data_IF_165515360831
#
_entry.id   IF_165515360831
#
_cell.length_a   1.000
_cell.length_b   1.000
_cell.length_c   1.000
_cell.angle_alpha   90.00
_cell.angle_beta   90.00
_cell.angle_gamma   90.00
#
_symmetry.space_group_name_H-M   'P 1'
#
loop_
_entity.id
_entity.type
_entity.pdbx_description
1 polymer ?
#
# COMPACT_ATOMS: atom_id res chain seq x y z
N UNK A 1 -0.48 17.62 21.34
CA UNK A 1 0.57 17.14 21.50
C UNK A 1 1.65 17.61 20.27
N UNK A 2 3.13 18.01 20.38
CA UNK A 2 3.86 18.47 19.29
C UNK A 2 4.27 17.61 18.23
N UNK A 3 3.87 17.83 17.55
CA UNK A 3 4.20 16.79 16.03
C UNK A 3 5.68 16.17 16.22
N UNK A 4 6.56 17.00 15.79
CA UNK A 4 8.18 16.97 16.18
C UNK A 4 8.72 15.60 17.53
N UNK A 5 7.81 15.19 18.36
CA UNK A 5 8.14 14.25 19.29
C UNK A 5 7.60 12.75 18.33
N UNK A 6 6.53 12.77 18.01
CA UNK A 6 5.98 11.29 16.94
C UNK A 6 6.69 11.64 16.00
N UNK A 7 7.21 12.31 15.24
CA UNK A 7 7.97 12.01 14.36
C UNK A 7 9.34 11.87 14.65
N UNK A 8 10.22 11.98 15.10
CA UNK A 8 11.46 11.85 16.10
C UNK A 8 11.30 10.24 16.35
N UNK A 9 10.14 9.81 17.43
CA UNK A 9 10.28 8.65 17.66
C UNK A 9 9.68 7.88 16.61
N UNK A 10 8.91 8.09 15.16
CA UNK A 10 9.10 7.16 13.97
C UNK A 10 10.08 7.22 13.44
N UNK A 11 11.21 7.96 13.30
CA UNK A 11 12.64 8.25 13.12
C UNK A 11 13.28 7.19 13.28
N UNK A 12 13.37 7.00 14.86
CA UNK A 12 13.68 5.79 15.78
C UNK A 12 13.15 4.50 15.66
N UNK A 13 12.34 3.94 15.35
CA UNK A 13 11.38 3.10 15.23
C UNK A 13 12.04 2.74 13.69
N UNK A 14 11.89 3.46 12.80
CA UNK A 14 12.21 3.27 11.32
C UNK A 14 13.94 3.68 10.97
N UNK A 15 14.30 3.27 11.99
CA UNK A 15 15.95 3.51 12.02
C UNK A 15 16.34 2.04 11.00
N UNK A 16 16.46 0.85 11.78
CA UNK A 16 17.07 -0.06 11.54
C UNK A 16 16.40 -0.49 10.17
N UNK A 17 15.36 -0.66 9.77
CA UNK A 17 14.37 -0.65 8.16
C UNK A 17 15.52 0.19 7.21
N UNK A 18 15.46 1.70 7.37
CA UNK A 18 16.02 2.49 6.73
C UNK A 18 17.54 2.04 6.38
N UNK A 19 18.62 1.34 7.24
CA UNK A 19 19.74 0.64 7.15
C UNK A 19 19.97 -0.44 6.57
N UNK A 20 18.64 -1.24 6.95
CA UNK A 20 18.20 -2.27 5.72
C UNK A 20 17.94 -2.18 4.70
N UNK A 21 16.92 -1.46 3.97
CA UNK A 21 17.12 -0.60 2.60
C UNK A 21 18.22 -0.39 2.14
N UNK A 22 19.12 0.69 2.70
CA UNK A 22 20.15 1.25 2.28
C UNK A 22 21.47 -0.01 1.88
N UNK A 23 21.83 -0.87 2.97
CA UNK A 23 22.54 -1.67 2.26
C UNK A 23 22.23 -2.61 1.39
N UNK A 24 20.65 -2.87 0.57
CA UNK A 24 20.15 -4.23 0.11
C UNK A 24 20.79 -3.34 -1.15
N UNK A 25 21.06 -1.85 -1.03
CA UNK A 25 21.30 -0.89 -2.25
C UNK A 25 22.80 -0.80 -2.49
N UNK A 26 23.56 -1.43 -1.49
CA UNK A 26 24.64 -1.45 -1.32
C UNK A 26 25.36 0.40 -1.15
N UNK A 27 24.20 0.78 -0.48
CA UNK A 27 24.76 2.30 0.26
C UNK A 27 24.17 3.65 -0.88
N UNK A 28 23.84 3.10 -1.89
CA UNK A 28 23.08 3.36 -3.23
C UNK A 28 21.51 4.13 -2.62
N UNK A 29 22.13 5.18 -1.80
CA UNK A 29 20.69 6.19 -1.44
C UNK A 29 19.60 6.26 -2.37
N UNK A 30 20.49 7.04 -3.77
CA UNK A 30 19.14 7.36 -4.93
C UNK A 30 18.54 6.40 -5.52
N UNK A 31 18.93 4.99 -5.89
CA UNK A 31 18.56 3.43 -5.84
C UNK A 31 17.39 3.45 -4.83
N UNK A 32 17.64 3.26 -3.69
CA UNK A 32 16.76 2.97 -2.42
C UNK A 32 15.56 3.73 -2.40
N UNK A 33 15.70 4.59 -3.21
CA UNK A 33 14.87 6.18 -2.67
C UNK A 33 13.60 6.04 -4.10
N UNK A 34 14.23 5.54 -5.49
CA UNK A 34 13.67 5.30 -6.38
C UNK A 34 12.87 3.91 -6.56
N UNK A 35 13.15 2.93 -5.75
CA UNK A 35 12.25 2.11 -5.29
C UNK A 35 11.36 1.81 -4.57
N UNK A 36 11.30 2.67 -3.65
CA UNK A 36 10.45 3.06 -2.17
C UNK A 36 9.29 3.95 -3.59
N UNK A 37 10.07 4.76 -3.97
CA UNK A 37 8.74 5.58 -4.59
C UNK A 37 7.83 4.93 -5.95
N UNK A 38 8.70 4.23 -6.71
CA UNK A 38 7.79 2.95 -7.69
C UNK A 38 6.86 1.93 -6.41
N UNK A 39 7.51 1.56 -5.60
CA UNK A 39 6.70 0.87 -4.49
C UNK A 39 5.54 1.66 -4.39
N UNK A 40 5.54 2.62 -3.73
CA UNK A 40 4.63 3.58 -3.31
C UNK A 40 3.53 3.94 -4.56
N UNK A 41 3.80 4.26 -5.52
CA UNK A 41 3.40 4.06 -6.69
C UNK A 41 2.34 2.76 -7.01
N UNK A 42 3.61 2.09 -7.19
CA UNK A 42 1.95 0.96 -7.50
C UNK A 42 1.39 0.25 -6.46
N UNK A 43 1.42 0.69 -5.23
CA UNK A 43 0.76 0.47 -3.89
C UNK A 43 -0.56 1.64 -4.20
N UNK A 44 -0.52 2.60 -4.73
CA UNK A 44 -1.19 3.51 -4.95
C UNK A 44 -2.35 3.35 -6.25
N UNK A 45 -1.49 2.72 -7.15
CA UNK A 45 -2.75 2.05 -8.37
C UNK A 45 -2.77 0.80 -7.70
N UNK A 46 -2.87 -0.31 -7.11
CA UNK A 46 -3.35 -1.36 -6.45
C UNK A 46 -4.44 -0.77 -5.62
N UNK A 47 -4.50 0.07 -4.99
CA UNK A 47 -5.30 1.13 -3.78
C UNK A 47 -6.68 1.50 -5.07
N UNK A 48 -6.46 2.13 -5.70
CA UNK A 48 -7.23 2.69 -7.02
C UNK A 48 -8.32 1.52 -7.92
N UNK A 49 -7.14 0.15 -7.99
CA UNK A 49 -7.89 -0.80 -8.42
C UNK A 49 -8.75 -1.59 -7.72
N UNK A 50 -8.43 -1.39 -6.52
CA UNK A 50 -9.32 -2.27 -4.98
C UNK A 50 -10.76 -1.31 -5.11
N UNK A 51 -10.56 -0.15 -4.50
CA UNK A 51 -11.34 1.06 -4.94
C UNK A 51 -12.29 0.73 -6.17
N UNK A 52 -11.70 0.63 -7.11
CA UNK A 52 -12.99 0.71 -8.63
C UNK A 52 -13.50 -0.71 -8.56
N UNK A 53 -12.89 -1.79 -8.07
CA UNK A 53 -13.75 -3.19 -7.74
C UNK A 53 -14.26 -3.34 -6.93
N UNK A 54 -14.62 -2.72 -5.72
CA UNK A 54 -15.41 -2.51 -5.27
C UNK A 54 -16.99 -1.78 -5.51
N UNK A 55 -17.10 -1.97 -6.62
CA UNK A 55 -19.13 -1.57 -7.44
C UNK A 55 -18.36 -2.37 -8.04
N UNK A 56 -18.53 -3.63 -7.68
CA UNK A 56 -18.50 -4.64 -9.18
C UNK A 56 -19.14 -6.10 -8.44
N UNK A 57 -19.66 -6.63 -7.29
CA UNK A 57 -20.29 -7.28 -6.46
C UNK A 57 -21.56 -7.32 -6.39
N UNK A 58 -22.44 -6.10 -6.89
CA UNK A 58 -24.11 -6.49 -7.25
C UNK A 58 -24.06 -7.22 -8.35
N UNK A 59 -23.56 -8.50 -8.47
CA UNK A 59 -23.78 -9.31 -9.47
C UNK A 59 -25.19 -9.63 -8.87
N UNK A 60 -25.55 -9.59 -9.96
CA UNK A 60 -27.05 -10.25 -10.15
C UNK A 60 -27.74 -10.36 -9.13
N UNK A 61 -29.04 -9.64 -8.96
CA UNK A 61 -30.76 -10.37 -8.57
C UNK A 61 -30.95 -11.29 -9.23
N UNK A 62 -30.46 -12.09 -9.58
CA UNK A 62 -30.97 -13.69 -10.30
C UNK A 62 -31.39 -14.80 -8.89
N UNK A 63 -32.94 -14.03 -8.67
CA UNK A 63 -33.58 -14.76 -7.73
C UNK A 63 -34.50 -16.41 -9.16
N UNK A 64 -33.40 -17.27 -8.52
CA UNK A 64 -33.83 -18.36 -9.27
C UNK A 64 -35.34 -18.60 -8.27
N UNK A 65 -36.33 -18.23 -8.97
CA UNK A 65 -38.08 -18.97 -8.67
C UNK A 65 -38.12 -19.76 -9.36
N UNK A 66 -37.61 -21.36 -8.66
CA UNK A 66 -37.93 -22.83 -9.19
C UNK A 66 -39.39 -22.78 -9.62
N UNK A 67 -39.65 -22.43 -10.66
CA UNK A 67 -41.20 -23.01 -11.11
C UNK A 67 -41.53 -24.01 -11.44
N UNK A 68 -42.30 -25.04 -10.21
CA UNK A 68 -43.17 -26.30 -9.85
C UNK A 68 -44.28 -26.09 -10.71
N UNK A 69 -44.25 -26.74 -11.64
CA UNK A 69 -45.55 -27.47 -12.46
C UNK A 69 -44.60 -28.62 -13.00
#
# INVERSE_FOLDING_TARGET
>A
MRPQIAEKLAEEALKEDVDAVVAYHDGDVRAAITTLLLDCRHLRLQLALAEGQTIGSMTAGSRPTAQRT
#
